data_IF_384460702858
#
_entry.id   IF_384460702858
#
_cell.length_a   1.000
_cell.length_b   1.000
_cell.length_c   1.000
_cell.angle_alpha   90.00
_cell.angle_beta   90.00
_cell.angle_gamma   90.00
#
_symmetry.space_group_name_H-M   'P 1'
#
loop_
_entity.id
_entity.type
_entity.pdbx_description
1 polymer ?
#
# COMPACT_ATOMS: atom_id res chain seq x y z
N UNK A 1 12.49 31.87 -25.01
CA UNK A 1 11.06 31.41 -23.98
C UNK A 1 9.98 29.85 -24.62
N UNK A 2 9.36 30.17 -24.12
CA UNK A 2 9.52 28.99 -22.52
C UNK A 2 9.85 27.47 -22.46
N UNK A 3 10.66 27.03 -21.23
CA UNK A 3 11.24 25.72 -21.12
C UNK A 3 9.30 25.90 -19.65
N UNK A 4 8.52 24.73 -20.41
CA UNK A 4 7.43 24.10 -19.42
C UNK A 4 7.68 23.10 -18.75
N UNK A 5 8.29 23.31 -17.65
CA UNK A 5 8.95 22.32 -16.22
C UNK A 5 7.36 22.32 -15.54
N UNK A 6 6.80 20.79 -16.13
CA UNK A 6 6.08 19.94 -15.61
C UNK A 6 6.75 19.72 -14.07
N UNK A 7 6.49 20.21 -13.06
CA UNK A 7 6.63 19.42 -11.63
C UNK A 7 5.66 18.51 -11.12
N UNK A 8 5.95 17.34 -11.44
CA UNK A 8 4.95 16.34 -11.54
C UNK A 8 5.32 16.22 -9.44
N UNK A 9 4.64 16.98 -8.74
CA UNK A 9 4.89 17.09 -6.98
C UNK A 9 4.50 15.76 -6.80
N UNK A 10 5.38 14.76 -6.32
CA UNK A 10 5.19 13.66 -5.23
C UNK A 10 4.64 13.66 -4.07
N UNK A 11 3.39 14.16 -3.60
CA UNK A 11 2.75 14.26 -2.73
C UNK A 11 3.05 12.44 -2.00
N UNK A 12 3.95 12.71 -1.17
CA UNK A 12 3.99 11.70 0.18
C UNK A 12 3.25 11.38 0.62
N UNK A 13 1.98 10.48 0.19
CA UNK A 13 0.64 10.38 1.44
C UNK A 13 1.26 9.65 2.49
N UNK A 14 1.68 10.35 3.74
CA UNK A 14 2.06 9.57 4.62
C UNK A 14 0.68 8.61 5.16
N UNK A 15 0.36 7.77 5.07
CA UNK A 15 -0.79 6.80 5.58
C UNK A 15 -0.56 6.60 7.16
N UNK A 16 -1.35 7.20 8.04
CA UNK A 16 -1.51 7.52 9.25
C UNK A 16 -1.64 6.30 9.57
N UNK A 17 -0.68 4.99 9.96
CA UNK A 17 -0.84 4.16 10.55
C UNK A 17 -1.76 4.15 11.84
N UNK A 18 -2.73 2.96 12.28
CA UNK A 18 -3.47 2.58 13.19
C UNK A 18 -2.37 3.08 14.29
N UNK A 19 -2.77 4.11 14.84
CA UNK A 19 -2.01 5.09 15.73
C UNK A 19 -2.78 4.17 17.11
N UNK A 20 -1.42 4.12 18.27
CA UNK A 20 -2.45 4.01 20.17
C UNK A 20 -3.24 5.10 20.18
N UNK A 21 -4.50 4.86 20.72
CA UNK A 21 -5.32 5.61 20.78
C UNK A 21 -4.50 6.36 21.93
N UNK A 22 -5.48 7.43 22.02
CA UNK A 22 -5.11 8.36 23.41
C UNK A 22 -5.57 8.05 24.39
N UNK A 23 -5.28 7.86 25.38
CA UNK A 23 -5.63 7.65 26.80
C UNK A 23 -5.74 8.41 27.74
N UNK A 24 -7.09 8.20 28.45
CA UNK A 24 -7.19 9.33 29.37
C UNK A 24 -7.22 8.79 30.90
N UNK A 25 -7.00 8.89 31.93
CA UNK A 25 -7.09 8.33 33.28
C UNK A 25 -8.72 9.35 33.48
N UNK A 26 -9.90 8.16 33.01
CA UNK A 26 -11.29 8.89 33.90
C UNK A 26 -11.58 8.81 35.58
N UNK A 27 -10.90 8.36 36.70
CA UNK A 27 -11.23 7.79 37.94
C UNK A 27 -9.59 8.46 38.55
N UNK A 28 -9.07 9.14 38.41
CA UNK A 28 -8.35 9.85 38.69
C UNK A 28 -6.78 8.56 39.03
N UNK A 29 -6.35 7.47 37.92
CA UNK A 29 -5.28 6.76 37.92
C UNK A 29 -4.22 7.52 38.12
N UNK A 30 -3.42 6.90 38.82
CA UNK A 30 -1.85 7.44 39.07
C UNK A 30 -0.75 7.36 37.62
N UNK A 31 -0.06 7.82 37.97
CA UNK A 31 1.10 7.33 36.19
C UNK A 31 1.28 6.35 36.25
N UNK A 32 1.76 5.70 37.51
CA UNK A 32 2.21 4.59 37.71
C UNK A 32 1.11 3.21 37.69
N UNK A 33 0.04 3.77 38.04
CA UNK A 33 -1.39 2.45 37.86
C UNK A 33 -1.72 2.49 35.84
N UNK A 34 -1.75 3.61 35.62
CA UNK A 34 -2.07 3.61 33.99
C UNK A 34 -0.49 3.01 33.64
N UNK A 35 0.67 2.99 33.53
CA UNK A 35 1.80 2.19 33.15
C UNK A 35 1.81 0.83 33.11
N UNK A 36 1.01 0.33 34.19
CA UNK A 36 1.15 -0.86 34.59
C UNK A 36 -0.68 -1.49 33.55
N UNK A 37 -1.25 -0.46 34.04
CA UNK A 37 -2.38 -1.14 32.88
C UNK A 37 -2.63 -1.03 31.63
N UNK A 38 -1.41 0.04 30.77
CA UNK A 38 -0.93 -0.02 29.55
C UNK A 38 -0.31 -1.45 28.94
N UNK A 39 0.81 -1.85 29.94
CA UNK A 39 0.81 -3.45 29.63
C UNK A 39 0.59 -4.39 29.67
N UNK A 40 -0.60 -4.38 30.86
CA UNK A 40 -1.15 -5.43 30.61
C UNK A 40 -2.30 -5.20 29.42
N UNK A 41 -2.99 -4.00 28.84
CA UNK A 41 -3.67 -4.16 27.63
C UNK A 41 -2.94 -4.40 26.65
N UNK A 42 -1.71 -3.97 26.24
CA UNK A 42 -0.96 -4.63 25.56
C UNK A 42 -0.71 -5.84 25.29
N UNK A 43 -0.65 -6.46 26.27
CA UNK A 43 -0.77 -8.17 26.13
C UNK A 43 -1.98 -8.73 25.83
N UNK A 44 -2.71 -8.21 26.56
CA UNK A 44 -4.26 -8.98 26.43
C UNK A 44 -4.38 -8.27 25.19
N UNK A 45 -4.59 -7.48 24.49
CA UNK A 45 -4.73 -7.05 22.79
C UNK A 45 -4.06 -8.12 21.85
N UNK A 46 -3.12 -8.35 22.23
CA UNK A 46 -1.61 -9.36 21.58
C UNK A 46 -2.39 -10.76 22.04
N UNK A 47 -2.88 -11.08 22.61
CA UNK A 47 -3.54 -12.50 23.22
C UNK A 47 -5.02 -12.88 22.53
N UNK A 48 -6.06 -11.58 23.03
CA UNK A 48 -7.52 -11.21 21.94
C UNK A 48 -7.51 -11.19 20.83
N UNK A 49 -6.61 -10.32 19.88
CA UNK A 49 -6.29 -10.41 18.58
C UNK A 49 -5.28 -11.71 17.56
N UNK A 50 -4.31 -12.07 18.08
CA UNK A 50 -3.27 -12.65 18.38
C UNK A 50 -2.35 -12.15 16.94
N UNK A 51 -2.37 -10.53 17.03
CA UNK A 51 -1.20 -9.55 16.61
C UNK A 51 -0.34 -8.92 17.49
N UNK A 52 1.24 -9.32 16.98
CA UNK A 52 1.61 -8.57 17.41
C UNK A 52 2.37 -7.26 16.47
N UNK A 53 1.74 -6.40 17.28
CA UNK A 53 2.30 -4.77 16.76
C UNK A 53 3.96 -4.68 16.49
N UNK A 54 4.55 -5.29 16.80
CA UNK A 54 6.18 -5.43 16.57
C UNK A 54 6.36 -5.87 15.28
N UNK A 55 5.73 -7.18 15.49
CA UNK A 55 6.13 -8.17 13.62
C UNK A 55 5.40 -7.43 12.68
N UNK A 56 4.02 -6.81 13.32
CA UNK A 56 3.58 -5.77 11.98
C UNK A 56 4.26 -4.77 11.53
N UNK A 57 4.71 -3.81 12.47
CA UNK A 57 5.73 -3.01 12.43
C UNK A 57 6.79 -3.52 11.50
N UNK A 58 7.18 -3.92 11.62
CA UNK A 58 8.53 -4.74 10.97
C UNK A 58 8.71 -5.53 9.78
N UNK A 59 7.24 -5.64 9.20
CA UNK A 59 6.98 -6.29 7.70
C UNK A 59 7.85 -4.85 7.25
N UNK A 60 8.43 -5.13 6.04
CA UNK A 60 9.27 -4.99 5.44
C UNK A 60 8.27 -3.98 4.09
N UNK A 61 8.88 -3.10 3.59
CA UNK A 61 8.23 -2.06 2.89
C UNK A 61 8.16 -2.71 0.97
N UNK A 62 7.00 -2.44 0.37
CA UNK A 62 6.49 -3.45 -0.73
C UNK A 62 7.90 -2.92 -1.67
N UNK A 63 8.76 -3.94 -2.16
CA UNK A 63 10.01 -3.69 -3.21
C UNK A 63 9.26 -2.90 -4.42
N UNK A 64 10.74 -2.31 -5.12
CA UNK A 64 10.44 -1.43 -6.11
C UNK A 64 9.71 -2.16 -7.28
N UNK A 65 9.06 -1.15 -8.05
CA UNK A 65 8.34 -1.60 -9.49
C UNK A 65 8.99 -2.59 -10.12
N UNK A 66 8.75 -3.46 -10.84
CA UNK A 66 9.49 -4.07 -11.77
C UNK A 66 9.99 -3.85 -13.18
N UNK A 67 11.03 -3.70 -13.54
CA UNK A 67 11.32 -3.12 -14.77
C UNK A 67 11.42 -4.26 -15.29
N UNK A 68 10.82 -4.01 -16.75
CA UNK A 68 10.33 -4.94 -17.89
C UNK A 68 9.34 -4.97 -18.48
N UNK A 69 8.32 -4.48 -18.20
CA UNK A 69 6.79 -4.54 -18.53
C UNK A 69 6.77 -3.94 -20.10
N UNK A 70 7.74 -2.75 -20.17
CA UNK A 70 7.93 -2.13 -21.62
C UNK A 70 8.18 -3.54 -22.39
N UNK A 71 9.13 -4.09 -22.29
CA UNK A 71 9.95 -5.41 -23.38
C UNK A 71 8.49 -6.22 -23.48
N UNK A 72 8.25 -6.45 -22.66
CA UNK A 72 7.11 -7.92 -22.79
C UNK A 72 5.89 -6.93 -23.28
N UNK A 73 5.44 -5.84 -23.34
CA UNK A 73 4.57 -5.25 -23.90
C UNK A 73 4.66 -4.73 -25.41
N UNK A 74 6.32 -4.24 -25.40
CA UNK A 74 6.54 -4.39 -26.81
C UNK A 74 6.68 -5.50 -27.64
N UNK A 75 6.55 -7.06 -27.22
CA UNK A 75 6.95 -7.79 -27.75
C UNK A 75 5.77 -8.17 -28.12
N UNK A 76 4.41 -8.51 -27.78
CA UNK A 76 3.41 -8.72 -27.58
C UNK A 76 2.73 -7.73 -28.55
N UNK A 77 2.69 -6.42 -28.06
CA UNK A 77 2.06 -4.87 -29.16
C UNK A 77 2.61 -5.23 -30.44
N UNK A 78 4.37 -5.84 -31.09
CA UNK A 78 4.56 -6.10 -32.05
C UNK A 78 3.65 -7.36 -32.73
N UNK A 79 3.80 -8.25 -31.84
CA UNK A 79 2.72 -9.23 -32.61
C UNK A 79 1.43 -9.48 -33.22
N UNK A 80 0.58 -8.39 -32.35
CA UNK A 80 -0.65 -8.15 -32.25
C UNK A 80 -0.81 -7.08 -33.62
N UNK A 81 0.15 -6.48 -33.76
CA UNK A 81 0.39 -5.24 -34.96
C UNK A 81 0.43 -5.68 -35.99
N UNK A 82 1.50 -6.46 -36.18
CA UNK A 82 1.51 -7.36 -37.14
C UNK A 82 0.46 -8.56 -37.70
N UNK A 83 -0.25 -9.03 -37.51
CA UNK A 83 -1.60 -9.69 -37.59
C UNK A 83 -2.92 -8.69 -38.22
N UNK A 84 -2.76 -7.52 -37.42
CA UNK A 84 -3.85 -6.35 -38.00
C UNK A 84 -2.78 -6.07 -39.38
N UNK A 85 -1.91 -5.40 -39.49
CA UNK A 85 -1.03 -5.25 -40.91
C UNK A 85 -1.69 -5.68 -41.54
N UNK A 86 -1.21 -7.34 -41.47
CA UNK A 86 -1.71 -8.27 -42.53
C UNK A 86 -2.79 -8.59 -43.54
N UNK A 87 -3.79 -8.49 -42.20
CA UNK A 87 -5.17 -8.30 -42.21
C UNK A 87 -5.93 -6.91 -43.22
N UNK A 88 -4.81 -5.88 -42.92
CA UNK A 88 -5.51 -4.51 -43.50
C UNK A 88 -4.94 -4.13 -44.98
N UNK A 89 -4.08 -4.61 -46.14
CA UNK A 89 -3.35 -4.22 -46.78
C UNK A 89 -2.21 -3.63 -46.54
N UNK A 90 -1.92 -3.15 -45.47
CA UNK A 90 -0.77 -2.63 -44.82
C UNK A 90 0.65 -2.77 -44.71
N UNK A 91 1.54 -2.29 -44.27
CA UNK A 91 2.70 -2.87 -44.49
C UNK A 91 3.37 -3.51 -43.02
N UNK A 92 3.31 -4.65 -42.75
CA UNK A 92 3.57 -5.60 -41.89
C UNK A 92 4.31 -4.61 -40.69
N UNK A 93 5.61 -4.45 -40.94
CA UNK A 93 6.53 -4.11 -40.59
C UNK A 93 6.25 -3.15 -39.49
N UNK A 94 5.52 -1.90 -40.50
CA UNK A 94 5.31 -0.38 -40.07
C UNK A 94 3.90 -0.52 -38.80
N UNK A 95 2.99 -1.90 -39.51
CA UNK A 95 1.88 -2.09 -37.71
C UNK A 95 2.46 -2.99 -36.77
N UNK A 96 3.43 -3.60 -37.38
CA UNK A 96 4.52 -4.31 -35.93
C UNK A 96 5.34 -3.29 -35.49
N UNK A 97 6.04 -2.17 -36.16
CA UNK A 97 6.38 -1.31 -35.00
C UNK A 97 5.77 -0.26 -34.27
N UNK A 98 4.42 0.13 -34.64
CA UNK A 98 3.59 0.92 -34.23
C UNK A 98 2.99 -0.05 -32.87
N UNK A 99 2.54 -1.52 -33.37
CA UNK A 99 2.21 -2.03 -32.18
C UNK A 99 2.77 -2.34 -31.00
N UNK A 100 4.65 -2.28 -31.45
CA UNK A 100 5.00 -2.49 -30.88
C UNK A 100 5.48 -1.27 -29.26
N UNK A 101 5.20 -0.35 -29.83
CA UNK A 101 5.29 1.13 -29.26
C UNK A 101 4.46 1.26 -28.46
N UNK A 102 3.54 1.25 -28.83
CA UNK A 102 1.66 1.14 -28.20
C UNK A 102 1.93 -0.52 -27.08
N UNK A 103 2.09 -1.22 -27.59
CA UNK A 103 2.17 -2.36 -26.62
C UNK A 103 2.90 -1.87 -25.14
N UNK A 104 4.42 -1.02 -25.88
CA UNK A 104 5.55 -0.63 -24.64
C UNK A 104 5.09 0.04 -23.52
N UNK A 105 4.18 1.07 -24.05
CA UNK A 105 3.25 2.01 -23.12
C UNK A 105 2.44 1.51 -22.06
N UNK A 106 1.35 0.55 -22.73
CA UNK A 106 0.48 -0.35 -22.09
C UNK A 106 0.83 -1.18 -21.30
N UNK A 107 1.81 -2.03 -21.92
CA UNK A 107 2.77 -2.93 -20.94
C UNK A 107 3.53 -2.60 -19.71
N UNK A 108 4.00 -1.48 -19.50
CA UNK A 108 4.86 -0.38 -18.94
C UNK A 108 3.88 -0.32 -17.78
N UNK A 109 2.36 0.76 -17.97
CA UNK A 109 1.42 1.11 -17.81
C UNK A 109 0.33 0.16 -16.93
N UNK A 110 -0.01 -1.05 -17.30
CA UNK A 110 0.00 -2.01 -16.84
C UNK A 110 0.48 -2.58 -15.32
N UNK A 111 2.05 -3.07 -15.96
CA UNK A 111 3.07 -3.27 -14.61
C UNK A 111 3.14 -2.09 -13.17
N UNK A 112 2.90 -1.49 -14.20
CA UNK A 112 3.16 -0.76 -12.39
C UNK A 112 1.41 -0.26 -11.84
N UNK A 113 0.55 -0.37 -12.67
CA UNK A 113 -0.77 -0.49 -11.79
C UNK A 113 -1.24 -1.73 -11.20
N UNK A 114 -0.45 -2.66 -11.10
CA UNK A 114 -0.81 -4.18 -11.13
C UNK A 114 0.37 -3.84 -9.62
N UNK A 115 1.48 -3.42 -9.89
CA UNK A 115 2.22 -2.95 -8.54
C UNK A 115 1.69 -1.98 -7.25
N UNK A 116 0.90 -0.56 -7.85
CA UNK A 116 0.36 -0.02 -7.13
C UNK A 116 -0.77 -0.70 -6.27
N UNK A 117 -1.34 -1.20 -7.31
CA UNK A 117 -2.47 -2.37 -6.23
C UNK A 117 -2.24 -3.36 -5.34
N UNK A 118 -0.92 -4.04 -5.32
CA UNK A 118 -0.32 -4.73 -4.57
C UNK A 118 0.58 -4.18 -3.32
N UNK A 119 0.85 -2.37 -3.57
CA UNK A 119 1.63 -2.33 -2.34
C UNK A 119 0.26 -1.43 -1.75
N UNK A 120 -0.54 -0.99 -2.48
CA UNK A 120 -1.70 -0.46 -1.72
C UNK A 120 -2.60 -1.47 -0.79
N UNK A 121 -2.78 -2.81 -1.54
CA UNK A 121 -3.30 -4.05 -0.56
C UNK A 121 -2.49 -4.63 0.14
N UNK A 122 -0.91 -4.55 0.34
CA UNK A 122 -0.06 -4.76 1.54
C UNK A 122 -0.49 -3.86 2.51
N UNK A 123 0.14 -2.67 2.51
CA UNK A 123 -0.64 -1.27 3.16
C UNK A 123 -1.43 -1.51 4.07
N UNK A 124 -2.64 -1.57 3.27
CA UNK A 124 -4.14 -1.91 3.65
C UNK A 124 -4.47 -2.62 4.96
N UNK A 125 -4.02 -4.04 4.09
CA UNK A 125 -3.83 -5.39 5.19
C UNK A 125 -2.87 -4.82 6.66
N UNK A 126 -1.44 -4.34 6.48
CA UNK A 126 -0.93 -3.88 7.26
C UNK A 126 -2.21 -2.88 8.16
N UNK A 127 -2.63 -1.84 8.12
CA UNK A 127 -2.79 -0.87 8.83
C UNK A 127 -4.65 -1.54 9.15
N UNK A 128 -5.19 -2.56 8.71
CA UNK A 128 -6.82 -3.44 9.35
C UNK A 128 -5.67 -4.62 10.55
N UNK A 129 -4.92 -4.96 10.23
CA UNK A 129 -4.37 -5.74 11.88
C UNK A 129 -3.94 -4.75 12.57
N UNK A 130 -3.25 -3.29 12.53
CA UNK A 130 -3.11 -2.55 13.14
C UNK A 130 -4.84 -1.82 14.54
N UNK A 131 -5.52 -1.68 13.20
CA UNK A 131 -6.43 -1.54 13.84
C UNK A 131 -7.41 -2.41 14.61
N UNK A 132 -7.28 -3.50 14.16
CA UNK A 132 -7.81 -4.23 14.95
C UNK A 132 -7.07 -4.99 16.20
N UNK A 133 -6.07 -4.82 16.32
CA UNK A 133 -5.21 -4.66 17.72
C UNK A 133 -5.42 -3.43 18.89
N UNK A 134 -5.46 -2.07 18.18
CA UNK A 134 -5.76 -1.09 19.22
C UNK A 134 -6.88 -0.61 19.50
N UNK A 135 -8.23 -1.59 18.42
CA UNK A 135 -9.39 -1.74 18.89
C UNK A 135 -9.45 -2.44 20.18
N UNK A 136 -8.69 -3.53 20.25
CA UNK A 136 -8.62 -4.36 21.52
C UNK A 136 -8.03 -3.75 22.52
N UNK A 137 -6.98 -3.04 22.44
CA UNK A 137 -5.83 -2.39 23.23
C UNK A 137 -7.47 -1.09 23.89
N UNK A 138 -8.09 -0.46 23.08
CA UNK A 138 -8.89 0.28 23.69
C UNK A 138 -10.19 -0.33 24.31
N UNK A 139 -10.61 -1.27 24.12
CA UNK A 139 -11.81 -1.82 24.91
C UNK A 139 -11.03 -1.94 26.05
N UNK A 140 -9.77 -2.99 26.19
CA UNK A 140 -9.11 -3.35 27.44
C UNK A 140 -8.71 -1.92 28.15
N UNK A 141 -8.94 -0.75 27.96
CA UNK A 141 -8.43 0.67 28.53
C UNK A 141 -9.87 0.86 29.02
N UNK A 142 -11.06 1.05 28.05
CA UNK A 142 -12.31 1.95 28.54
C UNK A 142 -13.19 0.99 29.96
N UNK A 143 -12.68 -0.90 29.90
CA UNK A 143 -12.84 -1.66 30.80
C UNK A 143 -12.43 -1.29 32.19
N UNK A 144 -11.40 -0.63 32.08
CA UNK A 144 -10.21 -0.02 33.18
C UNK A 144 -10.64 1.41 33.45
N UNK A 145 -12.03 1.70 33.01
CA UNK A 145 -12.06 3.41 33.21
C UNK A 145 -11.24 4.25 33.06
N UNK A 146 -10.56 3.85 31.31
CA UNK A 146 -9.59 4.82 30.98
C UNK A 146 -11.21 5.57 29.86
N UNK A 147 -10.57 6.84 29.53
CA UNK A 147 -11.64 7.72 28.01
C UNK A 147 -10.11 7.10 27.05
N UNK A 148 -10.73 6.52 25.94
CA UNK A 148 -10.36 6.44 25.15
C UNK A 148 -10.38 7.29 23.55
N UNK A 149 -9.03 7.97 22.86
CA UNK A 149 -9.56 8.30 21.57
C UNK A 149 -9.12 8.23 20.53
#
# INVERSE_FOLDING_TARGET
MRFVIFALGLTLAASAFGQKPSVYPGHGQSPERQASDDGACYGWAKQNTGIDPAVVAAQAAPAPAPVGGHVRGAARGAAAGAVVGELGHNDVGHAAAVGATVGAVAGGARARGRYAAETQMAQNAKMSQMDAYWRAYGACMEGRGYTVR
#
